data_IF_782625304932
#
_entry.id   IF_782625304932
#
_cell.length_a   1.000
_cell.length_b   1.000
_cell.length_c   1.000
_cell.angle_alpha   90.00
_cell.angle_beta   90.00
_cell.angle_gamma   90.00
#
_symmetry.space_group_name_H-M   'P 1'
#
loop_
_entity.id
_entity.type
_entity.pdbx_description
1 polymer ?
#
# COMPACT_ATOMS: atom_id res chain seq x y z
N UNK A 1 -43.31 4.87 28.40
CA UNK A 1 -42.56 5.78 27.44
C UNK A 1 -40.79 4.93 27.90
N UNK A 2 -40.15 5.11 27.05
CA UNK A 2 -38.76 4.89 27.36
C UNK A 2 -38.37 6.33 27.02
N UNK A 3 -37.41 6.74 27.39
CA UNK A 3 -37.01 8.30 27.11
C UNK A 3 -35.18 7.41 27.05
N UNK A 4 -35.04 8.46 25.03
CA UNK A 4 -33.53 7.56 25.00
C UNK A 4 -32.98 8.86 25.49
N UNK A 5 -32.15 9.57 26.84
CA UNK A 5 -30.96 10.41 26.62
C UNK A 5 -29.81 10.20 25.70
N UNK A 6 -29.61 10.80 24.49
CA UNK A 6 -28.36 10.59 23.70
C UNK A 6 -27.02 11.56 24.66
N UNK A 7 -26.13 10.73 24.76
CA UNK A 7 -24.60 11.15 25.41
C UNK A 7 -24.05 11.69 23.83
N UNK A 8 -23.53 12.96 23.96
CA UNK A 8 -22.91 13.46 23.22
C UNK A 8 -21.54 13.06 23.25
N UNK A 9 -21.34 12.30 22.62
CA UNK A 9 -19.62 11.47 22.37
C UNK A 9 -18.97 12.52 21.90
N UNK A 10 -17.87 13.10 22.61
CA UNK A 10 -17.02 14.37 22.36
C UNK A 10 -16.32 13.31 20.82
N UNK A 11 -16.61 14.00 20.04
CA UNK A 11 -15.48 13.88 18.63
C UNK A 11 -14.21 14.30 18.98
N UNK A 12 -13.51 13.46 19.37
CA UNK A 12 -12.11 13.46 19.78
C UNK A 12 -11.25 13.77 18.57
N UNK A 13 -11.16 14.90 17.72
CA UNK A 13 -10.69 14.89 16.62
C UNK A 13 -8.93 14.75 17.31
N UNK A 14 -8.34 13.65 16.12
CA UNK A 14 -7.25 12.73 16.33
C UNK A 14 -6.48 13.87 15.66
N UNK A 15 -5.70 14.75 16.35
CA UNK A 15 -4.42 15.65 16.44
C UNK A 15 -3.73 14.80 16.12
N UNK A 16 -3.18 14.17 14.51
CA UNK A 16 -1.90 13.64 14.20
C UNK A 16 -0.44 14.84 14.26
N UNK A 17 0.13 14.77 15.14
CA UNK A 17 0.68 15.31 16.24
C UNK A 17 1.77 15.39 14.68
N UNK A 18 2.35 16.72 13.77
CA UNK A 18 3.32 17.01 12.75
C UNK A 18 4.50 16.41 13.41
N UNK A 19 5.08 15.50 13.71
CA UNK A 19 6.77 14.87 14.12
C UNK A 19 7.16 15.56 12.45
N UNK A 20 8.21 16.10 12.77
CA UNK A 20 9.30 16.27 12.00
C UNK A 20 9.41 15.17 11.49
N UNK A 21 9.44 15.14 10.37
CA UNK A 21 9.79 13.52 9.53
C UNK A 21 11.07 13.96 9.13
N UNK A 22 12.13 12.88 9.73
CA UNK A 22 13.03 13.08 9.05
C UNK A 22 12.94 12.32 7.87
N UNK A 23 13.27 13.44 6.86
CA UNK A 23 12.69 13.25 5.34
C UNK A 23 13.66 11.88 4.72
N UNK A 24 14.35 11.03 4.82
CA UNK A 24 14.35 9.63 4.72
C UNK A 24 13.68 9.01 4.28
N UNK A 25 13.64 8.38 2.94
CA UNK A 25 12.89 7.87 2.47
C UNK A 25 13.33 6.46 2.94
N UNK A 26 12.19 5.52 3.84
CA UNK A 26 11.98 4.27 4.24
C UNK A 26 11.97 3.26 3.18
N UNK A 27 12.56 2.79 2.74
CA UNK A 27 12.45 1.44 1.56
C UNK A 27 12.04 0.37 2.59
N UNK A 28 11.40 0.13 3.59
CA UNK A 28 11.02 -0.87 4.13
C UNK A 28 9.84 -1.54 3.60
N UNK A 29 9.25 -2.58 4.00
CA UNK A 29 8.53 -3.53 2.90
C UNK A 29 8.69 -3.13 1.38
N UNK A 30 9.47 -3.03 0.71
CA UNK A 30 9.52 -2.46 -0.35
C UNK A 30 10.29 -4.01 -1.53
N UNK A 31 9.73 -4.45 -2.71
CA UNK A 31 9.89 -5.16 -3.38
C UNK A 31 10.58 -3.80 -4.69
N UNK A 32 11.83 -3.74 -5.19
CA UNK A 32 11.96 -3.37 -6.73
C UNK A 32 11.82 -4.68 -7.94
N UNK A 33 10.79 -4.13 -8.69
CA UNK A 33 10.84 -5.51 -9.98
C UNK A 33 10.92 -4.58 -11.44
N UNK A 34 10.87 -5.50 -12.29
CA UNK A 34 10.51 -4.93 -13.89
C UNK A 34 9.61 -6.13 -14.42
N UNK A 35 8.94 -5.70 -15.28
CA UNK A 35 8.04 -6.81 -16.35
C UNK A 35 8.93 -6.51 -17.71
N UNK A 36 9.22 -8.48 -17.90
CA UNK A 36 9.54 -8.79 -19.03
C UNK A 36 8.59 -8.60 -20.30
N UNK A 37 8.28 -7.98 -20.66
CA UNK A 37 7.44 -7.51 -21.89
C UNK A 37 7.97 -7.13 -23.36
N UNK A 38 7.47 -7.90 -24.22
CA UNK A 38 8.29 -7.59 -25.52
C UNK A 38 8.11 -5.76 -26.11
N UNK A 39 6.72 -5.46 -25.78
CA UNK A 39 6.06 -4.34 -25.62
C UNK A 39 6.44 -3.40 -24.27
N UNK A 40 5.81 -1.73 -24.96
CA UNK A 40 5.22 -0.76 -23.68
C UNK A 40 4.57 -1.40 -23.06
N UNK A 41 4.48 -1.39 -21.90
CA UNK A 41 3.83 -1.44 -20.31
C UNK A 41 2.77 -0.59 -20.28
N UNK A 42 1.83 -0.31 -20.61
CA UNK A 42 0.82 0.71 -19.81
C UNK A 42 0.13 0.61 -17.96
N UNK A 43 1.14 1.69 -17.91
CA UNK A 43 1.92 1.96 -16.62
C UNK A 43 0.29 1.79 -15.62
N UNK A 44 -0.67 2.89 -16.07
CA UNK A 44 -1.72 2.75 -15.21
C UNK A 44 -2.93 1.87 -15.49
N UNK A 45 -3.14 0.92 -16.18
CA UNK A 45 -3.78 -0.32 -16.27
C UNK A 45 -2.83 -1.47 -15.74
N UNK A 46 -1.37 -1.48 -16.15
CA UNK A 46 -0.30 -2.37 -14.79
C UNK A 46 -0.60 -2.30 -13.49
N UNK A 47 -0.76 -0.70 -13.24
CA UNK A 47 -0.58 -0.79 -11.96
C UNK A 47 -2.15 -1.18 -11.38
N UNK A 48 -2.89 -0.63 -11.38
CA UNK A 48 -4.26 -0.84 -11.71
C UNK A 48 -4.97 -2.46 -10.92
N UNK A 49 -4.57 -2.94 -11.86
CA UNK A 49 -4.61 -4.41 -12.46
C UNK A 49 -3.86 -5.33 -11.37
N UNK A 50 -2.54 -4.91 -10.75
CA UNK A 50 -1.92 -5.61 -9.73
C UNK A 50 -2.44 -4.95 -8.70
N UNK A 51 -2.73 -4.23 -8.06
CA UNK A 51 -3.23 -3.36 -6.91
C UNK A 51 -4.38 -4.27 -6.52
N UNK A 52 -5.25 -4.12 -7.95
CA UNK A 52 -6.66 -5.13 -7.92
C UNK A 52 -6.49 -6.24 -7.45
N UNK A 53 -5.76 -6.92 -7.86
CA UNK A 53 -4.84 -8.51 -7.93
C UNK A 53 -4.44 -8.81 -6.41
N UNK A 54 -3.97 -7.65 -5.81
CA UNK A 54 -3.26 -7.84 -4.66
C UNK A 54 -4.24 -8.02 -3.72
N UNK A 55 -4.47 -9.65 -2.94
CA UNK A 55 -5.49 -10.07 -1.47
C UNK A 55 -5.19 -9.87 -0.73
N UNK A 56 -3.73 -9.87 -0.46
CA UNK A 56 -3.54 -10.11 1.52
C UNK A 56 -3.79 -8.45 1.97
N UNK A 57 -4.01 -8.13 3.26
CA UNK A 57 -4.57 -7.47 3.97
C UNK A 57 -4.64 -5.79 3.93
N UNK A 58 -3.38 -5.54 3.36
CA UNK A 58 -3.05 -4.04 3.25
C UNK A 58 -3.05 -3.20 1.86
N UNK A 59 -3.14 -4.23 0.74
CA UNK A 59 -3.05 -3.83 -0.44
C UNK A 59 -1.58 -3.15 -0.74
N UNK A 60 -1.41 -2.71 -1.99
CA UNK A 60 0.05 -1.93 -2.25
C UNK A 60 -0.09 -0.99 -3.12
N UNK A 61 0.98 0.02 -2.60
CA UNK A 61 1.32 1.15 -3.64
C UNK A 61 2.54 0.56 -4.66
N UNK A 62 2.59 1.14 -5.90
CA UNK A 62 3.44 0.74 -7.26
C UNK A 62 3.76 2.25 -7.48
N UNK A 63 4.64 3.07 -7.11
CA UNK A 63 5.38 4.16 -7.70
C UNK A 63 6.28 3.29 -9.20
N UNK A 64 6.26 4.47 -10.16
CA UNK A 64 6.91 4.16 -11.36
C UNK A 64 8.78 4.62 -10.63
N UNK A 65 9.91 3.81 -11.12
CA UNK A 65 11.33 3.90 -10.57
C UNK A 65 11.91 4.28 -12.02
N UNK A 66 11.27 4.99 -13.18
CA UNK A 66 11.80 5.17 -14.87
C UNK A 66 12.32 3.45 -14.96
N UNK A 67 12.27 3.38 -16.21
CA UNK A 67 13.07 2.58 -17.22
C UNK A 67 12.68 1.18 -17.74
N UNK A 68 10.73 1.53 -17.03
CA UNK A 68 10.36 0.13 -16.86
C UNK A 68 10.83 -1.07 -15.20
N UNK A 69 11.14 0.02 -14.45
CA UNK A 69 11.22 -0.53 -12.70
C UNK A 69 9.78 -0.03 -12.07
N UNK A 70 9.49 -0.58 -11.32
CA UNK A 70 8.31 -0.45 -10.47
C UNK A 70 8.67 -1.00 -8.97
N UNK A 71 8.82 0.35 -7.84
CA UNK A 71 8.47 -0.50 -6.71
C UNK A 71 7.29 -0.61 -6.22
N UNK A 72 7.25 -1.97 -5.66
CA UNK A 72 5.92 -2.32 -4.57
C UNK A 72 6.49 -1.90 -3.55
N UNK A 73 5.45 -1.49 -2.75
CA UNK A 73 4.81 -1.06 -1.57
C UNK A 73 3.91 -1.33 -0.32
N UNK A 74 4.69 -2.67 0.31
CA UNK A 74 3.35 -3.20 0.88
C UNK A 74 3.38 -2.56 2.16
N UNK A 75 1.89 -2.36 2.56
CA UNK A 75 2.06 -1.62 4.06
C UNK A 75 1.69 -2.38 5.21
N UNK A 76 1.86 -3.76 4.94
CA UNK A 76 2.09 -4.80 6.10
C UNK A 76 3.00 -5.45 5.48
N UNK A 77 3.53 -6.46 6.96
CA UNK A 77 4.82 -6.95 6.95
C UNK A 77 4.43 -8.23 6.54
N UNK A 78 2.65 -8.45 6.76
CA UNK A 78 2.47 -9.85 6.74
C UNK A 78 2.45 -10.05 4.76
N UNK A 79 2.45 -9.02 4.34
CA UNK A 79 1.92 -9.23 2.55
C UNK A 79 4.11 -9.49 2.22
N UNK A 80 4.57 -8.67 2.81
CA UNK A 80 6.23 -8.81 2.48
C UNK A 80 6.53 -10.29 2.97
N UNK A 81 6.36 -11.11 4.08
CA UNK A 81 6.10 -12.32 4.91
C UNK A 81 5.62 -13.35 3.42
N UNK A 82 4.54 -13.28 3.01
CA UNK A 82 3.78 -13.87 2.55
C UNK A 82 4.42 -13.75 0.63
N UNK A 83 5.15 -12.95 0.23
CA UNK A 83 6.08 -12.68 -0.97
C UNK A 83 7.36 -13.73 -1.13
N UNK A 84 7.34 -12.95 0.48
CA UNK A 84 8.96 -14.05 0.40
C UNK A 84 8.75 -15.52 0.27
N UNK A 85 7.53 -15.97 1.12
CA UNK A 85 7.46 -17.23 1.08
C UNK A 85 6.90 -18.14 0.06
N UNK A 86 6.09 -17.62 -0.67
CA UNK A 86 4.66 -18.09 -1.41
C UNK A 86 5.19 -17.27 -2.90
N UNK A 87 6.13 -16.16 -2.81
CA UNK A 87 6.25 -15.53 -4.27
C UNK A 87 5.42 -14.40 -4.37
N UNK A 88 4.71 -14.58 -5.77
CA UNK A 88 4.10 -13.83 -6.66
C UNK A 88 1.94 -14.14 -5.87
N UNK A 89 2.01 -13.26 -5.85
CA UNK A 89 -0.20 -13.42 -5.19
C UNK A 89 -1.23 -13.82 -6.35
N UNK A 90 -0.31 -15.13 -6.73
CA UNK A 90 -1.29 -15.61 -7.84
C UNK A 90 -0.57 -17.13 -7.86
#
# INVERSE_FOLDING_TARGET
>A
MASLSLEEMEEDSIQLGVESVDNKISYANCFAGMFLASSMVHFQAMRSTLANVWHPIGGVSIPDLENGRFLFRFYFQVDVDWVERNGSAW
#
